data_IF_510723861718
#
_entry.id   IF_510723861718
#
_cell.length_a   1.000
_cell.length_b   1.000
_cell.length_c   1.000
_cell.angle_alpha   90.00
_cell.angle_beta   90.00
_cell.angle_gamma   90.00
#
_symmetry.space_group_name_H-M   'P 1'
#
loop_
_entity.id
_entity.type
_entity.pdbx_description
1 polymer ?
#
# COMPACT_ATOMS: atom_id res chain seq x y z
N UNK A 1 0.09 2.90 19.50
CA UNK A 1 -0.24 3.50 18.34
C UNK A 1 -1.57 3.93 18.27
N UNK A 2 -1.52 5.35 17.45
CA UNK A 2 -2.95 6.01 16.94
C UNK A 2 -3.17 5.58 15.49
N UNK A 3 -4.66 5.48 15.31
CA UNK A 3 -4.90 5.70 13.46
C UNK A 3 -4.18 6.70 12.73
N UNK A 4 -3.23 6.19 11.66
CA UNK A 4 -2.50 6.89 10.84
C UNK A 4 -0.97 7.40 11.68
N UNK A 5 -1.13 7.00 12.96
CA UNK A 5 0.73 7.19 13.32
C UNK A 5 1.95 6.07 12.65
N UNK A 6 1.31 5.03 12.51
CA UNK A 6 2.16 4.14 11.30
C UNK A 6 1.68 3.25 10.27
N UNK A 7 2.04 3.31 9.28
CA UNK A 7 1.47 2.06 8.26
C UNK A 7 2.63 1.02 8.09
N UNK A 8 2.26 0.16 7.55
CA UNK A 8 3.40 -0.61 7.44
C UNK A 8 2.88 -1.29 5.74
N UNK A 9 3.80 -2.20 4.74
CA UNK A 9 3.31 -2.17 3.63
C UNK A 9 4.43 -3.43 3.23
N UNK A 10 3.85 -4.21 2.14
CA UNK A 10 4.50 -5.08 1.74
C UNK A 10 3.78 -5.21 0.34
N UNK A 11 4.81 -6.24 -0.50
CA UNK A 11 4.37 -6.89 -1.74
C UNK A 11 4.12 -8.21 -2.01
N UNK A 12 3.14 -8.79 -2.00
CA UNK A 12 2.90 -10.18 -2.18
C UNK A 12 2.85 -10.68 -4.00
N UNK A 13 3.48 -11.71 -4.36
CA UNK A 13 3.50 -12.37 -5.82
C UNK A 13 2.53 -13.05 -5.49
N UNK A 14 1.73 -13.27 -6.81
CA UNK A 14 0.95 -14.57 -7.12
C UNK A 14 1.29 -15.28 -8.74
N UNK A 15 0.95 -16.51 -8.60
CA UNK A 15 1.30 -16.82 -9.94
C UNK A 15 -0.26 -16.59 -10.81
N UNK A 16 -0.32 -16.70 -11.69
CA UNK A 16 -1.94 -16.94 -12.51
C UNK A 16 -0.93 -17.50 -13.73
N UNK A 17 -2.11 -17.82 -14.61
CA UNK A 17 -1.99 -18.85 -16.22
C UNK A 17 -1.19 -17.77 -16.90
N UNK A 18 -1.31 -16.30 -17.06
CA UNK A 18 -0.89 -15.51 -17.43
C UNK A 18 0.91 -14.53 -17.07
N UNK A 19 1.46 -15.35 -16.23
CA UNK A 19 2.14 -14.39 -15.26
C UNK A 19 2.61 -14.25 -13.96
N UNK A 20 3.34 -13.28 -13.84
CA UNK A 20 2.97 -13.05 -12.24
C UNK A 20 2.25 -11.61 -12.23
N UNK A 21 1.53 -11.91 -10.77
CA UNK A 21 0.82 -10.48 -10.53
C UNK A 21 1.33 -10.11 -8.93
N UNK A 22 1.92 -8.68 -9.12
CA UNK A 22 2.26 -8.41 -7.64
C UNK A 22 1.15 -7.32 -6.92
N UNK A 23 1.03 -7.77 -5.73
CA UNK A 23 0.07 -6.79 -5.29
C UNK A 23 0.89 -5.70 -3.98
N UNK A 24 0.58 -4.66 -3.76
CA UNK A 24 1.23 -4.11 -2.82
C UNK A 24 0.10 -3.38 -2.17
N UNK A 25 0.15 -3.49 -0.54
CA UNK A 25 -0.95 -3.41 0.25
C UNK A 25 -0.28 -2.29 1.36
N UNK A 26 -1.01 -0.98 1.61
CA UNK A 26 -0.56 -0.56 2.61
C UNK A 26 -1.61 -0.85 3.82
N UNK A 27 -1.07 -1.05 5.08
CA UNK A 27 -1.71 -1.57 6.68
C UNK A 27 -1.58 -0.14 7.42
N UNK A 28 -2.67 0.22 7.98
CA UNK A 28 -2.67 0.85 9.18
C UNK A 28 -2.21 -0.15 10.61
N UNK A 29 -1.56 -0.01 11.08
CA UNK A 29 -1.03 -0.94 11.94
C UNK A 29 -1.28 -0.76 13.10
N UNK A 30 -2.65 0.50 13.79
CA UNK A 30 -3.16 0.60 14.51
C UNK A 30 -4.73 -0.15 14.22
N UNK A 31 -4.97 0.15 13.10
CA UNK A 31 -6.64 -0.46 13.01
C UNK A 31 -6.87 -1.50 12.02
N UNK A 32 -5.60 -2.39 11.80
CA UNK A 32 -5.46 -3.76 10.87
C UNK A 32 -5.91 -3.47 9.37
N UNK A 33 -6.67 -2.30 9.17
CA UNK A 33 -7.04 -1.83 8.13
C UNK A 33 -5.68 -1.87 6.79
N UNK A 34 -6.28 -2.33 5.63
CA UNK A 34 -5.50 -2.33 4.39
C UNK A 34 -6.52 -0.91 3.63
N UNK A 35 -5.52 0.41 3.69
CA UNK A 35 -6.05 1.62 3.73
C UNK A 35 -5.54 2.36 1.91
N UNK A 36 -4.98 1.00 1.50
CA UNK A 36 -4.29 1.73 0.14
C UNK A 36 -3.78 0.50 -0.40
N UNK A 37 -3.91 0.31 -2.06
CA UNK A 37 -3.42 -0.70 -2.47
C UNK A 37 -3.09 -0.67 -3.74
N UNK A 38 -2.27 -1.52 -4.82
CA UNK A 38 -2.17 -1.77 -5.91
C UNK A 38 -1.53 -2.87 -6.33
N UNK A 39 -2.36 -3.06 -7.77
CA UNK A 39 -1.67 -4.25 -8.44
C UNK A 39 -1.41 -4.58 -9.89
N UNK A 40 -0.22 -4.89 -9.98
CA UNK A 40 0.56 -4.93 -11.54
C UNK A 40 1.02 -6.03 -12.17
N UNK A 41 1.09 -6.52 -13.39
CA UNK A 41 2.14 -7.53 -13.52
C UNK A 41 3.66 -7.22 -13.70
N UNK A 42 3.78 -5.94 -13.02
CA UNK A 42 5.81 -5.44 -12.85
C UNK A 42 5.58 -4.89 -11.63
N UNK A 43 6.95 -6.08 -10.89
CA UNK A 43 7.09 -5.37 -9.50
C UNK A 43 8.14 -4.05 -9.99
N UNK A 44 7.60 -2.48 -9.84
CA UNK A 44 8.68 -1.68 -10.19
C UNK A 44 7.83 -0.52 -8.84
N UNK A 45 8.92 1.09 -8.92
CA UNK A 45 7.69 1.83 -7.70
C UNK A 45 7.17 2.41 -8.51
N UNK A 46 5.97 2.29 -9.50
CA UNK A 46 5.00 2.63 -9.68
C UNK A 46 3.73 2.42 -9.04
N UNK A 47 4.34 0.39 -8.68
CA UNK A 47 3.31 -0.11 -8.40
C UNK A 47 3.31 0.58 -6.44
N UNK A 48 4.06 0.61 -5.62
CA UNK A 48 4.35 1.12 -4.75
C UNK A 48 3.63 2.59 -4.26
N UNK A 49 4.23 3.41 -5.14
CA UNK A 49 3.73 4.99 -5.41
C UNK A 49 2.21 4.69 -5.44
N UNK A 50 1.39 3.95 -6.51
CA UNK A 50 0.04 4.35 -6.39
C UNK A 50 -0.88 3.83 -4.91
N UNK A 51 0.10 2.46 -4.47
CA UNK A 51 -0.93 1.98 -3.47
C UNK A 51 -0.49 2.97 -2.40
N UNK A 52 0.39 3.82 -2.23
CA UNK A 52 0.43 5.02 -0.90
C UNK A 52 -0.28 6.19 -0.96
N UNK A 53 -0.24 6.53 -2.79
CA UNK A 53 -1.15 7.47 -2.90
C UNK A 53 -2.30 7.31 -2.48
N UNK A 54 -3.03 5.73 -2.94
CA UNK A 54 -4.32 5.44 -2.44
C UNK A 54 -3.73 5.85 -1.03
N UNK A 55 -3.56 5.29 -0.07
CA UNK A 55 -3.77 5.33 1.30
C UNK A 55 -3.91 6.93 1.84
N UNK A 56 -2.53 7.71 1.11
CA UNK A 56 -2.71 9.08 1.77
C UNK A 56 -3.94 9.63 1.14
N UNK A 57 -4.21 9.34 0.03
CA UNK A 57 -6.20 10.26 -0.01
C UNK A 57 -6.82 9.35 0.93
N UNK A 58 -7.23 8.26 0.97
CA UNK A 58 -8.33 7.78 2.00
C UNK A 58 -7.82 8.24 3.10
N UNK A 59 -6.87 8.09 4.09
CA UNK A 59 -6.97 8.84 5.44
C UNK A 59 -6.58 10.44 5.49
N UNK A 60 -5.89 10.86 4.69
CA UNK A 60 -5.87 12.70 4.66
C UNK A 60 -4.54 12.68 6.54
N UNK A 61 -3.74 11.73 6.16
CA UNK A 61 -2.82 11.80 7.79
C UNK A 61 -2.14 13.54 8.02
N UNK A 62 -2.32 13.92 9.30
CA UNK A 62 -1.62 15.02 9.33
C UNK A 62 -0.06 15.31 8.83
N UNK A 63 0.25 16.23 7.79
CA UNK A 63 1.28 16.34 7.28
C UNK A 63 2.57 16.43 8.35
N UNK A 64 3.47 15.39 8.52
CA UNK A 64 4.39 15.65 9.48
C UNK A 64 5.62 16.31 8.28
N UNK A 65 5.88 17.94 8.75
CA UNK A 65 6.61 18.25 8.20
C UNK A 65 8.03 17.64 8.55
N UNK A 66 8.80 16.91 7.66
CA UNK A 66 10.03 16.34 7.52
C UNK A 66 11.27 17.37 7.53
#
# INVERSE_FOLDING_TARGET
>A
LKPNELWVTDITQHRTREGWLYCAAVLDAFSRRIVGWSIDSTQDSTLVVNALDMAIRNRRPVKYRV
#
